data_IF_510617997004
#
_entry.id   IF_510617997004
#
_cell.length_a   1.000
_cell.length_b   1.000
_cell.length_c   1.000
_cell.angle_alpha   90.00
_cell.angle_beta   90.00
_cell.angle_gamma   90.00
#
_symmetry.space_group_name_H-M   'P 1'
#
loop_
_entity.id
_entity.type
_entity.pdbx_description
1 polymer ?
#
# COMPACT_ATOMS: atom_id res chain seq x y z
N UNK A 1 -42.94 -3.07 33.43
CA UNK A 1 -43.23 -3.45 32.16
C UNK A 1 -41.67 -4.12 31.33
N UNK A 2 -41.04 -4.88 31.72
CA UNK A 2 -39.29 -5.09 31.07
C UNK A 2 -39.49 -5.82 29.57
N UNK A 3 -38.86 -4.20 28.80
CA UNK A 3 -38.83 -4.52 27.29
C UNK A 3 -37.95 -5.43 27.36
N UNK A 4 -38.67 -6.59 26.63
CA UNK A 4 -37.60 -7.64 26.22
C UNK A 4 -36.77 -7.61 24.98
N UNK A 5 -36.01 -6.39 24.63
CA UNK A 5 -35.07 -6.21 23.41
C UNK A 5 -34.62 -7.49 22.92
N UNK A 6 -35.50 -8.26 21.99
CA UNK A 6 -34.57 -9.43 21.41
C UNK A 6 -33.46 -9.14 20.38
N UNK A 7 -32.10 -8.70 20.67
CA UNK A 7 -31.57 -8.67 19.52
C UNK A 7 -31.10 -9.57 18.46
N UNK A 8 -31.60 -9.59 17.58
CA UNK A 8 -31.86 -10.68 16.15
C UNK A 8 -30.07 -10.99 16.10
N UNK A 9 -29.66 -11.42 16.81
CA UNK A 9 -28.29 -12.47 16.10
C UNK A 9 -28.30 -12.43 14.99
N UNK A 10 -27.53 -12.33 13.86
CA UNK A 10 -27.47 -12.69 12.63
C UNK A 10 -27.56 -14.25 12.61
N UNK A 11 -28.61 -15.47 11.63
CA UNK A 11 -27.99 -16.78 11.60
C UNK A 11 -27.11 -17.11 11.27
N UNK A 12 -26.27 -16.70 11.05
CA UNK A 12 -24.63 -16.88 10.62
C UNK A 12 -23.22 -15.99 10.83
N UNK A 13 -23.22 -15.44 11.94
CA UNK A 13 -22.01 -14.40 12.23
C UNK A 13 -20.68 -14.68 11.22
N UNK A 14 -20.42 -15.93 11.65
CA UNK A 14 -19.13 -16.80 11.09
C UNK A 14 -19.32 -15.83 9.68
N UNK A 15 -20.13 -16.37 8.48
CA UNK A 15 -20.39 -16.16 7.00
C UNK A 15 -20.05 -14.73 6.96
N UNK A 16 -20.19 -13.42 7.45
CA UNK A 16 -20.16 -12.28 7.10
C UNK A 16 -18.45 -11.89 7.62
N UNK A 17 -18.24 -12.31 8.88
CA UNK A 17 -16.85 -11.90 8.88
C UNK A 17 -15.59 -12.73 8.14
N UNK A 18 -16.03 -14.12 7.21
CA UNK A 18 -15.03 -14.85 6.40
C UNK A 18 -15.40 -13.95 5.39
N UNK A 19 -15.61 -13.54 4.86
CA UNK A 19 -16.07 -12.55 3.61
C UNK A 19 -15.65 -11.43 3.60
N UNK A 20 -15.31 -10.72 5.15
CA UNK A 20 -14.86 -9.29 5.34
C UNK A 20 -13.22 -9.75 4.86
N UNK A 21 -12.77 -10.47 5.80
CA UNK A 21 -11.67 -10.90 5.70
C UNK A 21 -10.88 -11.16 4.49
N UNK A 22 -11.63 -12.05 3.91
CA UNK A 22 -11.10 -12.38 2.31
C UNK A 22 -10.99 -10.80 1.74
N UNK A 23 -12.11 -9.90 2.11
CA UNK A 23 -11.81 -8.65 0.85
C UNK A 23 -10.72 -8.08 1.62
N UNK A 24 -10.47 -7.93 2.71
CA UNK A 24 -9.72 -6.70 3.22
C UNK A 24 -8.06 -7.33 3.31
N UNK A 25 -8.04 -8.55 2.69
CA UNK A 25 -6.89 -9.61 2.42
C UNK A 25 -6.47 -8.95 0.66
N UNK A 26 -7.58 -9.34 0.01
CA UNK A 26 -7.48 -8.55 -1.47
C UNK A 26 -7.51 -7.26 -1.42
N UNK A 27 -7.88 -6.29 -0.62
CA UNK A 27 -7.46 -4.74 -0.88
C UNK A 27 -6.30 -4.99 -0.28
N UNK A 28 -5.58 -5.15 0.49
CA UNK A 28 -4.14 -4.99 1.36
C UNK A 28 -2.83 -5.87 0.56
N UNK A 29 -3.52 -6.58 -0.82
CA UNK A 29 -2.15 -7.40 -1.79
C UNK A 29 -2.18 -6.38 -3.02
N UNK A 30 -3.40 -5.84 -3.22
CA UNK A 30 -3.76 -4.66 -4.20
C UNK A 30 -3.17 -3.30 -3.72
N UNK A 31 -3.28 -3.24 -2.31
CA UNK A 31 -2.04 -1.77 -2.00
C UNK A 31 -0.63 -2.45 -2.07
N UNK A 32 -0.47 -3.66 -1.72
CA UNK A 32 1.01 -3.90 -1.92
C UNK A 32 1.74 -3.99 -3.01
N UNK A 33 1.27 -4.29 -3.71
CA UNK A 33 1.47 -4.36 -5.41
C UNK A 33 1.44 -3.00 -5.89
N UNK A 34 0.58 -2.14 -5.46
CA UNK A 34 0.59 -0.57 -5.86
C UNK A 34 2.04 -0.06 -5.55
N UNK A 35 2.17 -0.01 -3.89
CA UNK A 35 3.36 0.27 -3.15
C UNK A 35 4.91 0.09 -4.26
N UNK A 36 4.74 -1.59 -4.12
CA UNK A 36 5.76 -2.34 -5.09
C UNK A 36 6.37 -1.56 -6.82
N UNK A 37 5.22 -1.25 -7.10
CA UNK A 37 5.34 -0.88 -8.37
C UNK A 37 5.93 0.48 -8.35
N UNK A 38 5.40 1.73 -7.08
CA UNK A 38 6.02 3.20 -7.28
C UNK A 38 7.02 2.62 -6.55
N UNK A 39 7.38 2.40 -5.14
CA UNK A 39 9.17 1.48 -5.38
C UNK A 39 10.09 1.27 -6.54
N UNK A 40 9.34 0.56 -7.07
CA UNK A 40 10.35 0.05 -8.03
C UNK A 40 10.89 0.98 -9.62
N UNK A 41 9.62 2.20 -9.59
CA UNK A 41 9.12 3.19 -10.56
C UNK A 41 10.38 3.99 -9.93
N UNK A 42 10.37 4.26 -8.57
CA UNK A 42 10.97 5.34 -7.80
C UNK A 42 12.49 4.61 -8.45
N UNK A 43 12.59 3.69 -8.19
CA UNK A 43 14.45 3.28 -8.18
C UNK A 43 14.65 3.29 -9.57
N UNK A 44 14.00 2.70 -10.77
CA UNK A 44 14.37 2.85 -12.13
C UNK A 44 14.70 4.42 -12.35
N UNK A 45 14.12 5.39 -11.86
CA UNK A 45 14.12 6.83 -11.82
C UNK A 45 15.12 7.44 -11.90
N UNK A 46 15.41 6.61 -10.57
CA UNK A 46 17.05 7.32 -9.61
C UNK A 46 18.27 6.46 -10.36
N UNK A 47 18.15 5.42 -11.09
CA UNK A 47 18.79 4.44 -11.76
C UNK A 47 19.51 5.50 -13.55
N UNK A 48 17.95 5.48 -13.55
CA UNK A 48 18.48 6.65 -15.00
C UNK A 48 18.37 8.00 -14.69
N UNK A 49 18.56 8.93 -13.57
CA UNK A 49 19.40 9.83 -13.21
C UNK A 49 20.87 9.90 -12.78
N UNK A 50 21.39 8.55 -12.63
CA UNK A 50 22.60 8.50 -12.00
C UNK A 50 23.41 8.36 -13.42
N UNK A 51 22.44 7.57 -14.27
CA UNK A 51 23.07 7.60 -15.87
C UNK A 51 23.49 8.99 -16.85
N UNK A 52 22.42 10.03 -16.37
CA UNK A 52 22.24 10.81 -16.78
C UNK A 52 24.00 11.73 -16.69
N UNK A 53 23.52 11.97 -15.11
CA UNK A 53 24.86 12.07 -14.66
C UNK A 53 26.48 11.87 -15.25
N UNK A 54 26.42 10.40 -15.61
CA UNK A 54 27.20 10.42 -16.11
C UNK A 54 27.63 10.55 -17.01
N UNK A 55 26.24 10.77 -18.50
CA UNK A 55 26.74 11.42 -19.84
C UNK A 55 26.67 12.76 -19.58
N UNK A 56 26.41 13.51 -18.97
CA UNK A 56 26.84 14.54 -18.48
C UNK A 56 28.21 15.21 -18.53
N UNK A 57 29.00 14.08 -17.33
CA UNK A 57 30.44 14.05 -17.38
C UNK A 57 31.17 13.82 -17.95
N UNK A 58 31.12 12.75 -18.88
CA UNK A 58 31.74 11.58 -20.13
C UNK A 58 31.28 12.56 -21.63
N UNK A 59 30.63 13.23 -21.65
CA UNK A 59 30.28 13.88 -22.55
C UNK A 59 30.97 15.07 -23.04
N UNK A 60 31.69 14.95 -24.18
CA UNK A 60 32.27 15.63 -25.05
C UNK A 60 31.27 17.14 -26.14
N UNK A 61 30.27 16.57 -26.17
CA UNK A 61 29.32 17.91 -26.82
C UNK A 61 28.95 18.71 -25.62
N UNK A 62 28.60 19.65 -25.43
CA UNK A 62 28.32 20.46 -24.75
C UNK A 62 26.50 20.52 -24.31
N UNK A 63 26.19 20.10 -26.07
CA UNK A 63 24.90 19.93 -26.13
C UNK A 63 24.02 18.84 -25.31
N UNK A 64 24.64 17.94 -25.76
CA UNK A 64 24.63 16.37 -24.88
C UNK A 64 24.35 16.58 -23.46
N UNK A 65 25.43 17.31 -23.26
CA UNK A 65 25.37 17.52 -21.16
C UNK A 65 24.50 18.53 -20.92
N UNK A 66 24.07 19.46 -21.52
CA UNK A 66 22.98 20.30 -21.46
C UNK A 66 21.56 19.58 -21.67
N UNK A 67 21.44 18.89 -22.74
CA UNK A 67 20.12 17.81 -22.40
C UNK A 67 19.83 16.58 -21.84
N UNK A 68 20.95 16.25 -20.90
CA UNK A 68 21.24 15.73 -20.07
C UNK A 68 20.39 16.09 -19.19
N UNK A 69 21.05 17.47 -18.69
CA UNK A 69 21.23 17.73 -17.53
C UNK A 69 19.71 18.02 -17.46
N UNK A 70 18.86 19.20 -18.36
CA UNK A 70 17.76 19.47 -18.33
C UNK A 70 16.63 18.31 -17.90
N UNK A 71 16.64 17.17 -19.01
CA UNK A 71 16.32 15.85 -18.86
C UNK A 71 16.22 15.44 -17.23
N UNK A 72 17.24 15.58 -16.55
CA UNK A 72 17.43 14.93 -15.56
C UNK A 72 16.56 15.63 -14.02
N UNK A 73 16.87 17.28 -14.53
CA UNK A 73 15.54 18.01 -13.54
C UNK A 73 14.24 17.81 -14.08
N UNK A 74 13.91 17.78 -14.49
CA UNK A 74 12.47 17.38 -15.06
C UNK A 74 12.26 15.94 -14.52
N UNK A 75 12.75 14.85 -14.33
CA UNK A 75 12.73 13.73 -13.59
C UNK A 75 13.05 13.75 -12.60
N UNK A 76 12.92 14.46 -12.08
CA UNK A 76 13.84 15.08 -10.38
C UNK A 76 12.65 15.75 -9.74
N UNK A 77 11.82 16.70 -10.59
CA UNK A 77 11.07 17.52 -10.43
C UNK A 77 9.70 17.04 -9.78
N UNK A 78 9.52 15.72 -10.86
CA UNK A 78 8.68 14.77 -11.26
C UNK A 78 8.33 13.75 -10.08
N UNK A 79 9.00 14.29 -8.95
CA UNK A 79 8.96 12.78 -7.32
C UNK A 79 7.61 12.47 -7.25
N UNK A 80 7.69 11.30 -7.58
CA UNK A 80 6.22 10.42 -8.03
C UNK A 80 5.68 10.22 -6.62
N UNK A 81 5.33 11.06 -5.49
CA UNK A 81 4.83 11.41 -4.44
C UNK A 81 3.19 10.65 -4.89
N UNK A 82 3.00 9.76 -4.75
CA UNK A 82 1.40 8.67 -5.25
C UNK A 82 0.65 9.00 -3.70
N UNK A 83 0.10 9.66 -3.79
CA UNK A 83 -0.74 9.83 -3.03
C UNK A 83 -2.04 9.41 -3.28
N UNK A 84 -2.83 8.45 -2.26
CA UNK A 84 -4.03 8.27 -2.52
C UNK A 84 -5.16 9.02 -1.93
N UNK A 85 -5.96 9.59 -2.73
CA UNK A 85 -7.15 10.98 -3.27
C UNK A 85 -6.45 11.71 -1.72
N UNK A 86 -5.57 12.54 -1.67
CA UNK A 86 -5.14 13.83 -1.42
C UNK A 86 -4.91 13.48 0.30
N UNK A 87 -4.89 12.33 1.00
CA UNK A 87 -4.92 12.38 1.97
C UNK A 87 -3.76 11.01 2.57
N UNK A 88 -3.39 9.98 1.86
CA UNK A 88 -2.41 9.20 2.44
C UNK A 88 -1.27 8.88 1.28
N UNK A 89 -0.59 9.31 1.60
CA UNK A 89 1.02 8.98 0.61
C UNK A 89 1.33 7.31 0.86
N UNK A 90 0.93 6.82 0.28
CA UNK A 90 1.35 5.02 -0.24
C UNK A 90 2.96 5.27 0.22
N UNK A 91 3.09 4.45 1.22
CA UNK A 91 4.91 3.87 2.11
C UNK A 91 4.56 2.82 2.80
N UNK A 92 5.40 2.21 3.22
CA UNK A 92 5.84 1.33 4.11
C UNK A 92 4.87 1.31 5.21
N UNK A 93 4.78 2.42 5.50
CA UNK A 93 4.33 3.01 7.10
C UNK A 93 2.60 2.72 7.02
N UNK A 94 2.25 3.07 5.54
CA UNK A 94 0.66 2.76 5.46
C UNK A 94 0.14 1.31 5.54
N UNK A 95 1.25 0.26 4.64
CA UNK A 95 1.29 -1.00 4.74
C UNK A 95 1.38 -1.64 5.82
N UNK A 96 2.00 -0.78 6.84
CA UNK A 96 2.71 -1.79 8.01
C UNK A 96 0.91 -1.63 8.93
N UNK A 97 0.46 -0.22 8.82
CA UNK A 97 -0.94 -0.12 9.78
C UNK A 97 -2.12 -0.88 9.35
N UNK A 98 -1.96 -0.89 7.55
CA UNK A 98 -3.47 -2.62 7.47
C UNK A 98 -2.25 -3.77 7.71
N UNK A 99 -1.30 -4.07 8.00
CA UNK A 99 -1.20 -5.14 8.12
C UNK A 99 -1.73 -5.82 9.78
N UNK A 100 -1.40 -4.67 10.66
CA UNK A 100 -1.64 -4.62 11.72
C UNK A 100 -3.34 -4.73 11.78
N UNK A 101 -4.19 -4.26 11.17
CA UNK A 101 -5.62 -4.08 11.54
C UNK A 101 -6.09 -5.58 10.93
N UNK A 102 -5.41 -5.86 10.03
CA UNK A 102 -5.93 -7.27 9.45
C UNK A 102 -5.84 -9.28 10.76
N UNK A 103 -4.39 -8.29 11.35
CA UNK A 103 -3.69 -9.59 12.23
C UNK A 103 -4.77 -9.34 13.21
N UNK A 104 -5.06 -8.39 13.84
CA UNK A 104 -5.99 -8.02 15.14
C UNK A 104 -7.65 -8.54 14.33
N UNK A 105 -7.96 -8.44 13.73
CA UNK A 105 -9.29 -8.92 13.01
C UNK A 105 -8.77 -10.52 12.95
N UNK A 106 -8.07 -11.12 12.48
CA UNK A 106 -7.50 -12.39 12.67
C UNK A 106 -7.91 -13.12 13.90
N UNK A 107 -6.76 -12.53 14.73
CA UNK A 107 -6.86 -12.53 16.17
C UNK A 107 -8.14 -12.87 16.88
N UNK A 108 -9.19 -11.89 16.66
CA UNK A 108 -10.13 -11.12 17.14
C UNK A 108 -11.13 -12.76 16.74
N UNK A 109 -10.64 -13.11 15.65
CA UNK A 109 -11.61 -14.10 14.98
C UNK A 109 -11.41 -15.70 15.16
N UNK A 110 -10.50 -15.83 15.75
CA UNK A 110 -9.46 -17.22 15.68
C UNK A 110 -9.92 -17.35 17.55
N UNK A 111 -9.95 -16.53 18.35
CA UNK A 111 -10.23 -16.69 19.93
C UNK A 111 -12.32 -16.53 19.91
N UNK A 112 -12.80 -16.20 18.76
CA UNK A 112 -13.93 -15.98 19.12
C UNK A 112 -14.48 -17.80 18.62
N UNK A 113 -13.96 -18.12 17.63
CA UNK A 113 -14.13 -19.44 16.94
C UNK A 113 -13.29 -20.53 18.13
N UNK A 114 -12.65 -20.34 19.52
CA UNK A 114 -11.99 -20.97 20.37
C UNK A 114 -13.02 -21.01 20.99
N UNK A 115 -13.31 -20.04 21.93
CA UNK A 115 -14.53 -20.12 22.74
C UNK A 115 -16.11 -20.85 22.27
N UNK A 116 -16.01 -20.68 21.30
CA UNK A 116 -17.51 -21.69 20.75
C UNK A 116 -17.34 -22.96 20.50
N UNK A 117 -15.95 -23.53 20.40
CA UNK A 117 -15.33 -24.82 20.49
C UNK A 117 -15.31 -25.63 21.54
N UNK A 118 -14.96 -24.95 23.23
CA UNK A 118 -15.27 -25.51 24.20
C UNK A 118 -16.65 -25.72 24.75
N UNK A 119 -17.21 -25.50 23.85
CA UNK A 119 -19.24 -25.77 24.60
C UNK A 119 -19.81 -26.87 23.57
#
# INVERSE_FOLDING_TARGET
MYVNTTVTVPKNPFRYSFESIISLVGNITSFTTLTWQCEKTTNECRNTSLALIHLEECSQSSEVAEEAFLFRQELMHRKADFIIGDAFKLNMRTLFVLGELVFAQCFTYTQLLLSLNIN
#
